data_IF_545459286814
#
_entry.id   IF_545459286814
#
_cell.length_a   1.000
_cell.length_b   1.000
_cell.length_c   1.000
_cell.angle_alpha   90.00
_cell.angle_beta   90.00
_cell.angle_gamma   90.00
#
_symmetry.space_group_name_H-M   'P 1'
#
loop_
_entity.id
_entity.type
_entity.pdbx_description
1 polymer ?
#
# COMPACT_ATOMS: atom_id res chain seq x y z
N UNK A 1 13.09 -16.22 9.72
CA UNK A 1 12.68 -15.39 8.92
C UNK A 1 14.44 -14.44 8.64
N UNK A 2 14.80 -14.50 7.25
CA UNK A 2 15.73 -13.67 7.20
C UNK A 2 15.33 -12.07 7.43
N UNK A 3 16.23 -11.10 7.81
CA UNK A 3 16.24 -9.90 8.63
C UNK A 3 15.74 -8.91 7.06
N UNK A 4 15.01 -8.44 6.84
CA UNK A 4 14.59 -7.55 5.66
C UNK A 4 14.65 -5.98 6.24
N UNK A 5 15.98 -5.32 6.51
CA UNK A 5 15.87 -4.02 6.83
C UNK A 5 14.86 -3.08 6.21
N UNK A 6 14.64 -3.49 4.50
CA UNK A 6 13.10 -2.58 4.07
C UNK A 6 12.43 -2.82 4.64
N UNK A 7 11.79 -3.87 4.80
CA UNK A 7 10.34 -3.95 5.87
C UNK A 7 10.56 -3.43 7.20
N UNK A 8 11.65 -4.02 7.79
CA UNK A 8 11.15 -3.14 9.19
C UNK A 8 11.29 -1.42 9.12
N UNK A 9 11.87 -0.89 8.59
CA UNK A 9 11.85 0.48 8.28
C UNK A 9 10.27 0.84 7.62
N UNK A 10 9.66 0.12 6.67
CA UNK A 10 8.42 0.31 6.29
C UNK A 10 7.61 0.50 7.33
N UNK A 11 7.50 -0.42 7.87
CA UNK A 11 6.82 -0.83 9.03
C UNK A 11 6.79 0.56 10.07
N UNK A 12 8.29 0.44 10.52
CA UNK A 12 8.19 2.16 11.70
C UNK A 12 7.57 3.12 11.01
N UNK A 13 8.21 3.37 9.68
CA UNK A 13 7.17 4.68 8.77
C UNK A 13 5.77 4.52 9.00
N UNK A 14 5.12 3.42 8.69
CA UNK A 14 3.43 3.38 8.88
C UNK A 14 3.05 3.34 10.53
N UNK A 15 3.92 3.21 11.35
CA UNK A 15 3.75 3.01 12.83
C UNK A 15 3.52 4.39 13.32
N UNK A 16 4.83 5.48 12.67
CA UNK A 16 4.59 6.62 12.97
C UNK A 16 3.74 7.42 12.90
N UNK A 17 3.19 7.46 11.42
CA UNK A 17 2.88 8.15 10.31
C UNK A 17 1.07 8.09 10.48
N UNK A 18 0.95 6.92 11.71
CA UNK A 18 -0.62 6.70 11.50
C UNK A 18 -0.89 5.63 13.24
N UNK A 19 -1.57 5.88 13.70
CA UNK A 19 -2.30 5.33 14.84
C UNK A 19 -3.09 4.33 14.85
N UNK A 20 -3.58 4.07 13.61
CA UNK A 20 -4.63 3.39 12.69
C UNK A 20 -3.61 1.98 13.00
N UNK A 21 -4.53 0.84 13.59
CA UNK A 21 -3.85 -0.58 12.84
C UNK A 21 -4.72 -1.00 12.34
N UNK A 22 -4.32 -1.06 10.84
CA UNK A 22 -5.57 -2.35 9.91
C UNK A 22 -5.40 -3.70 10.64
N UNK A 23 -6.95 -4.21 9.92
CA UNK A 23 -6.76 -5.48 9.98
C UNK A 23 -7.08 -6.38 8.98
N UNK A 24 -7.12 -5.76 7.79
CA UNK A 24 -7.41 -5.88 6.76
C UNK A 24 -6.78 -5.00 5.39
N UNK A 25 -5.75 -6.02 4.78
CA UNK A 25 -5.03 -5.47 3.60
C UNK A 25 -5.56 -6.01 2.45
N UNK A 26 -5.71 -4.43 1.62
CA UNK A 26 -6.52 -4.91 0.33
C UNK A 26 -5.55 -4.52 -0.49
N UNK A 27 -5.11 -5.51 -1.69
CA UNK A 27 -4.17 -4.94 -3.20
C UNK A 27 -5.37 -4.63 -4.26
N UNK A 28 -5.64 -3.46 -4.65
CA UNK A 28 -5.67 -2.47 -6.09
C UNK A 28 -5.80 -3.26 -7.17
N UNK A 29 -6.34 -3.83 -8.03
CA UNK A 29 -5.98 -4.48 -9.51
C UNK A 29 -6.41 -3.16 -10.49
N UNK A 30 -5.72 -3.16 -11.56
CA UNK A 30 -6.26 -2.10 -12.75
C UNK A 30 -8.30 -2.21 -12.84
N UNK A 31 -8.92 -1.04 -12.79
CA UNK A 31 -10.16 -0.62 -12.87
C UNK A 31 -10.82 -0.84 -11.70
N UNK A 32 -9.73 -0.77 -10.23
CA UNK A 32 -10.99 -0.80 -8.66
C UNK A 32 -9.93 0.43 -8.18
N UNK A 33 -9.87 1.47 -8.99
CA UNK A 33 -9.10 2.63 -8.19
C UNK A 33 -10.79 3.46 -7.22
N UNK A 34 -11.65 3.39 -8.07
CA UNK A 34 -13.11 3.94 -7.34
C UNK A 34 -13.12 3.05 -5.83
N UNK A 35 -12.45 1.82 -6.06
CA UNK A 35 -12.97 1.42 -3.91
C UNK A 35 -11.40 2.73 -3.12
N UNK A 36 -11.18 3.26 -3.51
CA UNK A 36 -10.35 4.49 -2.95
C UNK A 36 -11.30 5.47 -2.20
N UNK A 37 -12.49 6.08 -3.38
CA UNK A 37 -12.89 6.46 -2.54
C UNK A 37 -14.20 6.54 -1.69
N UNK A 38 -13.79 5.22 -1.19
CA UNK A 38 -14.78 4.38 -0.63
C UNK A 38 -14.81 4.81 0.85
N UNK A 39 -12.92 4.72 0.71
CA UNK A 39 -12.35 4.70 2.47
C UNK A 39 -12.69 5.96 2.82
N UNK A 40 -13.04 5.99 4.08
CA UNK A 40 -13.05 7.17 5.50
C UNK A 40 -11.03 7.22 5.38
N UNK A 41 -10.39 7.82 4.40
CA UNK A 41 -8.92 7.84 4.66
C UNK A 41 -8.05 8.81 5.86
N UNK A 42 -7.58 8.28 6.53
CA UNK A 42 -7.01 8.68 7.33
C UNK A 42 -5.01 8.87 6.93
N UNK A 43 -4.65 7.93 6.12
CA UNK A 43 -3.72 8.65 5.20
C UNK A 43 -2.95 7.91 4.71
N UNK A 44 -2.76 9.26 3.37
CA UNK A 44 -1.80 8.50 2.12
C UNK A 44 -0.44 8.39 2.06
N UNK A 45 0.18 7.48 1.38
CA UNK A 45 1.73 7.36 1.60
C UNK A 45 2.14 6.78 0.18
N UNK A 46 2.64 7.84 -0.91
CA UNK A 46 2.98 7.00 -1.96
C UNK A 46 3.90 6.19 -1.79
N UNK A 47 4.20 5.22 -2.39
CA UNK A 47 5.10 3.99 -2.60
C UNK A 47 6.73 4.04 -2.77
N UNK A 48 7.25 5.71 -3.60
CA UNK A 48 8.07 6.41 -3.33
C UNK A 48 8.56 6.41 -1.94
N UNK A 49 7.68 6.65 -1.11
CA UNK A 49 8.38 6.83 0.57
C UNK A 49 8.21 5.32 1.62
N UNK A 50 7.89 4.35 0.63
CA UNK A 50 8.10 3.33 1.32
C UNK A 50 9.67 2.51 0.99
N UNK A 51 10.31 2.11 1.93
CA UNK A 51 11.37 1.45 1.62
C UNK A 51 11.16 0.12 1.29
N UNK A 52 11.12 -0.44 -0.24
CA UNK A 52 11.12 -1.83 -0.60
C UNK A 52 9.93 -2.04 -1.34
N UNK A 53 9.20 -1.28 -1.36
CA UNK A 53 7.81 -1.23 -2.10
C UNK A 53 8.26 -1.27 -3.98
N UNK A 54 7.53 -1.41 -4.44
CA UNK A 54 7.55 -1.45 -6.31
C UNK A 54 7.67 0.04 -6.81
N UNK A 55 7.88 0.41 -7.89
CA UNK A 55 7.47 1.38 -8.30
C UNK A 55 6.65 0.78 -9.54
N UNK A 56 5.48 0.71 -9.74
CA UNK A 56 4.42 0.53 -10.87
C UNK A 56 4.02 1.57 -11.95
N UNK A 57 4.83 0.81 -12.83
CA UNK A 57 4.77 1.73 -14.12
C UNK A 57 3.99 2.03 -15.61
N UNK A 58 2.34 1.00 -15.04
CA UNK A 58 1.30 0.73 -15.38
C UNK A 58 0.38 1.37 -15.16
N UNK A 59 -0.26 2.33 -16.62
CA UNK A 59 -1.31 3.06 -16.04
C UNK A 59 -2.70 3.01 -15.27
N UNK A 60 -3.17 3.82 -14.54
CA UNK A 60 -4.41 3.01 -13.51
C UNK A 60 -4.23 2.82 -12.21
N UNK A 61 -2.90 2.75 -11.86
CA UNK A 61 -2.23 2.51 -10.61
C UNK A 61 -1.69 3.54 -9.76
N UNK A 62 -2.25 4.48 -8.58
CA UNK A 62 -2.26 5.74 -8.43
C UNK A 62 -0.63 5.41 -7.16
N UNK A 63 0.27 3.88 -7.36
CA UNK A 63 1.18 3.47 -6.43
C UNK A 63 1.25 4.61 -5.41
N UNK A 64 0.16 4.58 -4.19
CA UNK A 64 0.00 4.74 -2.70
C UNK A 64 -0.62 3.50 -2.15
N UNK A 65 -0.20 3.87 -0.76
CA UNK A 65 -0.79 2.90 0.44
C UNK A 65 -1.45 4.23 0.78
N UNK A 66 -3.27 3.49 1.30
CA UNK A 66 -4.34 4.05 1.98
C UNK A 66 -4.55 3.27 3.46
N UNK A 67 -4.10 4.38 4.30
CA UNK A 67 -4.28 4.08 5.50
C UNK A 67 -5.80 4.39 6.14
N UNK A 68 -7.19 3.99 6.52
CA UNK A 68 -8.50 4.52 6.77
C UNK A 68 -9.36 3.17 7.03
N UNK A 69 -10.71 3.77 7.09
CA UNK A 69 -11.80 2.82 7.10
C UNK A 69 -12.57 2.85 5.92
N UNK A 70 -13.08 1.34 6.22
CA UNK A 70 -14.01 1.02 5.43
C UNK A 70 -15.01 -0.11 6.08
N UNK A 71 -16.40 0.68 5.79
CA UNK A 71 -17.22 -0.12 6.34
C UNK A 71 -17.12 -0.42 7.89
N UNK A 72 -16.21 0.61 8.39
CA UNK A 72 -16.15 0.55 10.29
C UNK A 72 -14.44 -0.46 10.51
N UNK A 73 -14.77 -1.15 9.34
CA UNK A 73 -12.78 -1.39 9.26
C UNK A 73 -12.16 -1.35 9.27
N UNK A 74 -10.78 -1.16 10.00
CA UNK A 74 -9.84 -0.08 9.96
C UNK A 74 -8.78 -1.33 8.53
N UNK A 75 -8.65 -0.40 7.62
CA UNK A 75 -7.88 -0.95 6.43
C UNK A 75 -6.65 -0.23 6.21
N UNK A 76 -5.61 -1.26 5.39
CA UNK A 76 -4.57 -0.87 4.86
C UNK A 76 -4.78 -1.13 2.95
N UNK A 77 -5.20 0.05 2.21
CA UNK A 77 -5.64 -0.14 0.57
C UNK A 77 -4.20 0.00 -0.39
N UNK A 78 -3.62 -1.10 -0.32
CA UNK A 78 -2.44 -0.92 -1.90
C UNK A 78 -3.54 -0.34 -3.04
N UNK A 79 -3.15 0.76 -3.36
CA UNK A 79 -3.60 1.67 -4.56
C UNK A 79 -2.65 0.97 -5.95
N UNK A 80 -2.64 -0.13 -6.28
CA UNK A 80 -1.73 -0.72 -7.02
C UNK A 80 -0.74 -1.97 -6.65
N UNK A 81 -0.28 -2.75 -7.73
CA UNK A 81 0.54 -3.53 -7.49
C UNK A 81 1.71 -4.05 -8.67
N UNK A 82 2.69 -4.54 -8.24
CA UNK A 82 3.61 -4.71 -9.36
C UNK A 82 3.60 -6.09 -9.91
N UNK A 83 3.89 -6.03 -11.08
CA UNK A 83 3.37 -7.28 -11.95
C UNK A 83 4.75 -7.59 -12.49
N UNK A 84 4.83 -8.77 -12.34
CA UNK A 84 5.92 -9.25 -13.24
C UNK A 84 6.99 -9.27 -14.75
N UNK A 85 5.69 -9.06 -15.57
CA UNK A 85 6.14 -8.82 -16.44
C UNK A 85 6.88 -6.68 -16.84
N UNK A 86 6.19 -6.46 -15.59
CA UNK A 86 7.27 -4.96 -15.65
C UNK A 86 8.97 -5.10 -15.17
N UNK A 87 9.13 -6.87 -15.23
CA UNK A 87 10.47 -6.69 -14.50
C UNK A 87 11.30 -7.15 -13.39
N UNK A 88 9.76 -6.91 -12.33
CA UNK A 88 10.32 -7.10 -11.03
C UNK A 88 10.64 -8.76 -10.68
N UNK A 89 11.95 -8.87 -9.74
CA UNK A 89 12.04 -9.91 -9.10
C UNK A 89 10.43 -10.59 -8.25
N UNK A 90 10.89 -12.14 -8.65
CA UNK A 90 9.54 -12.52 -7.21
C UNK A 90 10.10 -13.25 -6.30
N UNK A 91 11.60 -13.05 -5.85
CA UNK A 91 12.14 -13.45 -4.59
C UNK A 91 12.51 -11.91 -3.95
#
# INVERSE_FOLDING_TARGET
MVPNPSLDHTVKLLFRDSELRPKLAIVLGSGFGPVQERVEVVKEIPYAKLPGFPQPTVQGHSSKLVLGMLGGTPVAVLCGRAHYYEGHSMA
#
